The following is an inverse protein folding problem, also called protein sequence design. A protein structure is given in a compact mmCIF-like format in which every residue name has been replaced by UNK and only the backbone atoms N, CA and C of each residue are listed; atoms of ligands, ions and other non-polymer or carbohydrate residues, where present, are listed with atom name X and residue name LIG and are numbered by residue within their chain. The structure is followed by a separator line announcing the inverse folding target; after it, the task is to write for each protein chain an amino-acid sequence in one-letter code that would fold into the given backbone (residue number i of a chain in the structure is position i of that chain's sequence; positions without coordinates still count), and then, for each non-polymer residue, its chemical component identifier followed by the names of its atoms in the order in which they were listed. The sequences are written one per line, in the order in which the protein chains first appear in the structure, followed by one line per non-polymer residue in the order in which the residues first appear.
data_IF_923095600021
#
_entry.id   IF_923095600021
#
_cell.length_a   1.000
_cell.length_b   1.000
_cell.length_c   1.000
_cell.angle_alpha   90.00
_cell.angle_beta   90.00
_cell.angle_gamma   90.00
#
_symmetry.space_group_name_H-M   'P 1'
#
loop_
_entity.id
_entity.type
_entity.pdbx_description
1 polymer ?
#
# COMPACT_ATOMS: atom_id res chain seq x y z
N UNK A 1 -31.30 -9.42 35.63
CA UNK A 1 -30.92 -9.67 34.19
C UNK A 1 -29.71 -9.65 33.63
N UNK A 2 -29.18 -10.79 33.62
CA UNK A 2 -27.76 -10.65 32.82
C UNK A 2 -27.92 -10.29 30.99
N UNK A 3 -26.83 -9.50 30.63
CA UNK A 3 -27.15 -8.90 29.23
C UNK A 3 -26.59 -9.94 28.32
N UNK A 4 -27.52 -9.99 27.26
CA UNK A 4 -27.06 -10.86 26.44
C UNK A 4 -25.31 -11.15 25.70
N UNK A 5 -25.12 -12.34 25.59
CA UNK A 5 -23.76 -12.53 25.23
C UNK A 5 -23.66 -12.16 23.56
N UNK A 6 -22.92 -11.03 23.32
CA UNK A 6 -22.83 -10.83 22.20
C UNK A 6 -22.05 -11.78 21.00
N UNK A 7 -23.30 -12.31 20.11
CA UNK A 7 -22.52 -13.65 19.61
C UNK A 7 -21.14 -12.78 18.84
N UNK A 8 -20.02 -13.74 18.77
CA UNK A 8 -18.60 -13.16 17.74
C UNK A 8 -19.15 -12.90 16.14
N UNK A 9 -18.66 -11.63 15.71
CA UNK A 9 -18.95 -11.12 14.50
C UNK A 9 -19.00 -12.35 13.61
N UNK A 10 -19.41 -12.94 12.42
CA UNK A 10 -19.15 -13.41 11.68
C UNK A 10 -17.02 -13.57 10.99
N UNK A 11 -16.61 -14.00 11.13
CA UNK A 11 -15.33 -14.36 10.86
C UNK A 11 -15.18 -13.68 9.52
N UNK A 12 -14.07 -12.62 9.11
CA UNK A 12 -14.21 -12.04 7.57
C UNK A 12 -13.54 -13.30 7.22
N UNK A 13 -14.07 -13.92 5.79
CA UNK A 13 -13.78 -14.87 4.82
C UNK A 13 -12.30 -14.86 4.59
N UNK A 14 -12.05 -13.78 4.20
CA UNK A 14 -10.63 -13.44 3.60
C UNK A 14 -9.54 -13.76 4.73
N UNK A 15 -9.81 -13.60 6.50
CA UNK A 15 -9.11 -14.03 7.28
C UNK A 15 -9.37 -15.38 7.70
N UNK A 16 -10.32 -15.84 7.52
CA UNK A 16 -10.45 -17.24 7.75
C UNK A 16 -9.70 -18.08 6.69
N UNK A 17 -9.50 -17.84 5.07
CA UNK A 17 -9.06 -18.12 4.14
C UNK A 17 -7.41 -17.96 4.33
N UNK A 18 -7.08 -17.23 5.00
CA UNK A 18 -5.80 -16.38 5.13
C UNK A 18 -5.08 -17.32 6.25
N UNK A 19 -5.71 -17.91 7.03
CA UNK A 19 -5.45 -18.96 8.21
C UNK A 19 -5.47 -20.32 7.55
N UNK A 20 -5.96 -20.61 6.79
CA UNK A 20 -6.28 -21.55 5.77
C UNK A 20 -5.00 -21.94 5.18
N UNK A 21 -4.60 -20.77 4.30
CA UNK A 21 -3.13 -20.60 3.72
C UNK A 21 -2.07 -20.97 4.66
N UNK A 22 -1.66 -22.34 5.38
CA UNK A 22 -1.18 -22.68 6.02
C UNK A 22 0.42 -22.24 5.57
N UNK A 23 1.16 -20.96 6.66
CA UNK A 23 2.52 -20.62 6.42
C UNK A 23 3.61 -21.59 5.78
N UNK A 24 3.25 -22.71 6.18
CA UNK A 24 4.18 -24.09 6.23
C UNK A 24 4.33 -24.09 4.76
N UNK A 25 3.11 -23.79 3.69
CA UNK A 25 3.04 -24.04 2.89
C UNK A 25 4.05 -23.50 1.71
N UNK A 26 4.50 -22.29 2.11
CA UNK A 26 5.37 -21.63 1.59
C UNK A 26 6.47 -22.17 1.85
N UNK A 27 7.15 -22.99 3.01
CA UNK A 27 8.43 -23.22 3.08
C UNK A 27 8.63 -25.16 2.71
N UNK A 28 7.21 -25.77 2.98
CA UNK A 28 7.78 -27.13 2.55
C UNK A 28 5.96 -27.70 1.60
N UNK A 29 6.67 -27.79 0.30
CA UNK A 29 5.45 -28.00 -0.90
C UNK A 29 4.97 -29.15 -0.28
N UNK A 30 3.46 -29.10 -0.39
CA UNK A 30 2.85 -30.55 0.23
C UNK A 30 3.05 -31.64 -0.58
N UNK A 31 3.66 -32.09 -1.70
CA UNK A 31 3.98 -33.43 -1.90
C UNK A 31 5.22 -34.13 -1.32
N UNK A 32 6.21 -33.13 -0.75
CA UNK A 32 7.12 -33.26 0.55
C UNK A 32 6.90 -33.70 1.82
N UNK A 33 5.71 -33.07 2.24
CA UNK A 33 5.53 -33.02 3.79
C UNK A 33 6.06 -34.62 4.50
N UNK A 34 5.13 -35.88 4.08
CA UNK A 34 5.09 -36.76 4.60
C UNK A 34 6.87 -37.49 4.19
N UNK A 35 7.94 -37.23 3.43
CA UNK A 35 8.92 -37.29 3.57
C UNK A 35 10.23 -36.34 4.45
N UNK A 36 9.64 -35.09 4.98
CA UNK A 36 9.85 -34.23 6.04
C UNK A 36 9.65 -34.71 7.18
N UNK A 37 8.23 -34.49 7.22
CA UNK A 37 7.77 -35.26 9.05
C UNK A 37 8.53 -35.89 9.44
N UNK A 38 9.17 -36.97 8.97
CA UNK A 38 9.87 -38.08 9.46
C UNK A 38 11.50 -37.71 10.71
N UNK A 39 11.67 -35.98 10.30
CA UNK A 39 13.09 -35.00 10.61
C UNK A 39 12.93 -34.00 11.41
N UNK A 40 11.22 -33.75 10.91
CA UNK A 40 10.54 -32.51 11.72
C UNK A 40 9.97 -32.51 13.26
N UNK A 41 10.49 -32.15 13.79
CA UNK A 41 9.38 -32.05 15.38
C UNK A 41 8.54 -30.76 15.15
N UNK A 42 7.72 -31.05 16.24
CA UNK A 42 6.32 -29.66 16.15
C UNK A 42 7.16 -28.54 16.51
N UNK A 43 8.72 -28.18 17.34
CA UNK A 43 8.87 -26.91 17.65
C UNK A 43 9.85 -26.17 16.25
N UNK A 44 10.08 -27.50 15.25
CA UNK A 44 10.63 -27.28 14.30
C UNK A 44 9.57 -26.19 13.36
N UNK A 45 8.28 -27.07 13.28
CA UNK A 45 7.30 -26.66 12.42
C UNK A 45 6.98 -25.53 12.67
N UNK A 46 6.39 -25.02 14.01
CA UNK A 46 6.50 -24.04 14.38
C UNK A 46 7.43 -23.54 14.52
N UNK A 47 8.56 -22.90 14.39
CA UNK A 47 9.32 -22.16 14.39
C UNK A 47 9.68 -21.96 12.68
N UNK A 48 9.43 -22.68 11.66
CA UNK A 48 9.03 -22.46 10.31
C UNK A 48 7.83 -21.73 10.14
N UNK A 49 6.62 -21.71 10.34
CA UNK A 49 5.66 -21.10 10.55
C UNK A 49 5.91 -19.83 10.90
N UNK A 50 6.11 -19.36 11.80
CA UNK A 50 6.64 -17.87 12.28
C UNK A 50 7.80 -17.53 11.55
N UNK A 51 8.37 -18.12 10.78
CA UNK A 51 9.84 -17.43 9.94
C UNK A 51 8.88 -17.30 8.84
N UNK A 52 8.03 -17.78 8.14
CA UNK A 52 6.99 -17.47 7.16
C UNK A 52 5.80 -17.03 7.09
N UNK A 53 5.49 -16.41 8.48
CA UNK A 53 4.21 -15.32 8.54
C UNK A 53 5.18 -14.25 8.85
N UNK A 54 6.02 -14.02 9.14
CA UNK A 54 7.12 -12.95 9.62
C UNK A 54 8.21 -12.42 8.07
N UNK A 55 8.50 -13.08 7.40
CA UNK A 55 8.78 -12.66 6.15
C UNK A 55 8.06 -12.61 4.88
N UNK A 56 6.63 -12.89 5.14
CA UNK A 56 5.79 -12.48 3.89
C UNK A 56 4.65 -11.44 4.47
N UNK A 57 4.78 -10.87 5.66
CA UNK A 57 3.30 -10.25 5.79
C UNK A 57 2.02 -10.33 6.05
N UNK A 58 1.16 -9.81 6.83
CA UNK A 58 -0.26 -10.00 6.95
C UNK A 58 -0.98 -9.53 5.57
N UNK A 59 -0.67 -8.68 4.98
CA UNK A 59 -1.02 -7.75 3.79
C UNK A 59 -0.96 -9.09 2.78
N UNK A 60 0.32 -9.47 2.40
CA UNK A 60 0.53 -10.85 1.39
C UNK A 60 -0.14 -12.16 1.39
N UNK A 61 -0.62 -12.48 2.45
CA UNK A 61 -1.37 -13.75 2.89
C UNK A 61 -2.50 -13.38 2.61
N UNK A 62 -3.19 -12.16 3.32
CA UNK A 62 -4.67 -11.76 2.94
C UNK A 62 -4.67 -11.40 1.33
N UNK A 63 -3.92 -10.89 0.21
CA UNK A 63 -4.08 -10.77 -0.87
C UNK A 63 -4.35 -12.13 -1.45
N UNK A 64 -3.37 -13.10 -1.23
CA UNK A 64 -3.43 -14.54 -1.69
C UNK A 64 -4.80 -15.23 -1.47
N UNK A 65 -4.71 -14.92 -0.08
CA UNK A 65 -6.08 -15.83 0.12
C UNK A 65 -7.36 -15.23 -0.56
N UNK A 66 -6.96 -13.94 -0.80
CA UNK A 66 -8.41 -13.33 -1.73
C UNK A 66 -8.41 -13.42 -3.13
N UNK A 67 -6.87 -13.78 -3.76
CA UNK A 67 -7.05 -14.37 -5.12
C UNK A 67 -7.49 -16.03 -5.27
N UNK A 68 -6.63 -16.47 -4.19
CA UNK A 68 -6.85 -17.99 -3.99
C UNK A 68 -8.63 -18.26 -4.12
N UNK A 69 -9.25 -17.48 -3.75
CA UNK A 69 -10.88 -17.50 -3.51
C UNK A 69 -11.74 -17.16 -4.40
N UNK A 70 -11.15 -15.83 -5.00
CA UNK A 70 -11.61 -15.46 -6.09
C UNK A 70 -10.99 -16.49 -7.62
N UNK A 71 -10.11 -17.17 -7.63
CA UNK A 71 -9.49 -17.93 -8.84
C UNK A 71 -10.15 -19.42 -8.94
N UNK A 72 -10.74 -19.93 -7.60
CA UNK A 72 -11.37 -20.74 -7.58
C UNK A 72 -12.89 -20.80 -7.75
N UNK A 73 -13.26 -19.26 -7.26
CA UNK A 73 -14.91 -19.25 -7.99
C UNK A 73 -15.10 -18.94 -9.33
N UNK A 74 -13.95 -18.51 -9.70
CA UNK A 74 -13.96 -17.91 -11.23
C UNK A 74 -13.77 -19.35 -12.12
N UNK A 75 -13.11 -20.15 -11.97
CA UNK A 75 -12.46 -21.40 -12.32
C UNK A 75 -13.75 -22.68 -12.42
N UNK A 76 -14.29 -22.57 -11.34
CA UNK A 76 -16.05 -23.14 -11.03
C UNK A 76 -16.99 -22.76 -11.99
N UNK A 77 -16.80 -21.24 -12.46
CA UNK A 77 -18.17 -21.00 -12.92
C UNK A 77 -17.74 -20.61 -14.53
N UNK A 78 -16.64 -20.55 -14.70
CA UNK A 78 -16.19 -20.73 -16.38
C UNK A 78 -15.85 -22.45 -17.13
N UNK A 79 -15.54 -23.14 -15.87
CA UNK A 79 -15.48 -24.20 -16.54
C UNK A 79 -16.31 -25.52 -16.30
N UNK A 80 -17.08 -25.52 -14.54
CA UNK A 80 -18.13 -26.73 -14.12
C UNK A 80 -17.11 -27.12 -13.26
N UNK A 81 -15.94 -27.40 -13.31
CA UNK A 81 -14.60 -27.99 -12.66
C UNK A 81 -13.84 -26.95 -11.37
N UNK A 82 -13.35 -27.99 -10.25
CA UNK A 82 -12.79 -27.28 -9.47
C UNK A 82 -11.13 -26.53 -9.88
N UNK A 83 -10.36 -25.48 -9.67
CA UNK A 83 -9.33 -25.20 -9.94
C UNK A 83 -8.34 -26.20 -9.94
N UNK A 84 -7.99 -26.31 -11.49
CA UNK A 84 -6.81 -27.23 -11.07
C UNK A 84 -5.11 -27.19 -10.83
N UNK A 85 -4.49 -28.05 -10.58
CA UNK A 85 -3.02 -27.70 -9.97
C UNK A 85 -2.19 -29.17 -10.57
N UNK A 86 -0.92 -28.23 -11.62
CA UNK A 86 -1.14 -27.07 -11.64
C UNK A 86 -2.43 -27.06 -13.17
N UNK A 87 -2.05 -25.35 -12.70
CA UNK A 87 -3.12 -24.89 -14.38
C UNK A 87 -2.32 -25.28 -15.33
N UNK A 88 -3.21 -25.64 -16.32
CA UNK A 88 -3.18 -25.68 -18.02
C UNK A 88 -2.61 -24.54 -18.46
N UNK A 89 -1.95 -24.62 -19.57
CA UNK A 89 -1.74 -22.82 -19.77
C UNK A 89 -3.20 -22.27 -20.63
N UNK A 90 -3.69 -23.34 -21.09
CA UNK A 90 -5.36 -23.01 -22.15
C UNK A 90 -6.23 -22.40 -20.80
N UNK A 91 -6.20 -22.72 -19.70
CA UNK A 91 -6.75 -22.31 -18.53
C UNK A 91 -6.11 -20.68 -18.39
N UNK A 92 -4.67 -20.72 -18.30
CA UNK A 92 -3.97 -19.10 -17.56
C UNK A 92 -4.71 -18.22 -18.96
N UNK A 93 -4.80 -18.49 -20.13
CA UNK A 93 -5.40 -18.12 -21.29
C UNK A 93 -6.74 -17.35 -21.25
N UNK A 94 -7.23 -18.23 -21.12
CA UNK A 94 -8.62 -17.85 -20.96
C UNK A 94 -9.48 -17.53 -19.92
N UNK A 95 -8.03 -16.93 -18.56
CA UNK A 95 -8.17 -16.33 -17.33
C UNK A 95 -7.79 -14.64 -18.38
N UNK A 96 -6.96 -14.95 -18.88
CA UNK A 96 -6.74 -13.73 -19.25
C UNK A 96 -7.60 -12.98 -20.00
N UNK A 97 -8.24 -14.07 -21.23
CA UNK A 97 -9.32 -13.11 -21.85
C UNK A 97 -10.62 -13.30 -21.40
N UNK A 98 -10.87 -13.80 -20.14
CA UNK A 98 -12.05 -13.31 -19.65
C UNK A 98 -12.38 -12.05 -18.80
N UNK A 99 -10.90 -11.48 -18.59
CA UNK A 99 -10.23 -10.18 -17.37
C UNK A 99 -9.97 -9.32 -18.06
N UNK A 100 -9.38 -9.43 -19.58
CA UNK A 100 -8.91 -8.53 -20.20
C UNK A 100 -9.35 -8.02 -21.56
N UNK A 101 -10.82 -7.66 -21.45
CA UNK A 101 -11.63 -7.36 -23.05
C UNK A 101 -12.05 -6.04 -23.05
N UNK A 102 -11.95 -5.80 -24.64
CA UNK A 102 -12.54 -4.49 -25.09
C UNK A 102 -13.85 -4.07 -25.07
N UNK A 103 -14.46 -3.45 -24.00
CA UNK A 103 -15.86 -3.08 -23.89
C UNK A 103 -16.68 -2.54 -25.27
N UNK A 104 -15.86 -2.10 -26.00
CA UNK A 104 -16.31 -1.70 -27.37
C UNK A 104 -16.64 -2.96 -28.14
N UNK A 105 -16.08 -3.74 -28.22
CA UNK A 105 -16.43 -4.88 -28.81
C UNK A 105 -17.08 -6.02 -28.11
N UNK A 106 -17.04 -5.70 -26.87
CA UNK A 106 -18.53 -6.67 -25.93
C UNK A 106 -19.61 -5.60 -26.25
N UNK A 107 -19.90 -4.55 -26.25
CA UNK A 107 -20.90 -3.64 -26.91
C UNK A 107 -21.31 -4.37 -28.30
N UNK A 108 -20.88 -4.57 -29.01
CA UNK A 108 -20.76 -5.33 -30.25
C UNK A 108 -21.16 -6.95 -30.30
N UNK A 109 -20.52 -7.51 -29.85
CA UNK A 109 -20.42 -8.87 -29.63
C UNK A 109 -20.71 -8.99 -28.08
N UNK A 110 -21.90 -10.04 -27.28
CA UNK A 110 -21.83 -10.17 -25.87
C UNK A 110 -20.83 -11.65 -25.44
N UNK A 111 -20.25 -12.36 -26.05
CA UNK A 111 -19.62 -13.12 -25.83
C UNK A 111 -18.03 -12.29 -26.20
N UNK A 112 -17.72 -11.44 -26.36
CA UNK A 112 -16.48 -10.81 -26.10
C UNK A 112 -16.27 -11.06 -24.81
N UNK A 113 -15.24 -11.45 -24.04
CA UNK A 113 -14.58 -11.43 -22.69
C UNK A 113 -15.39 -12.48 -21.79
N UNK A 114 -15.23 -11.97 -20.95
CA UNK A 114 -16.25 -12.95 -19.99
C UNK A 114 -17.82 -13.45 -19.60
N UNK A 115 -17.65 -14.77 -20.39
CA UNK A 115 -19.08 -14.57 -20.10
C UNK A 115 -20.39 -14.16 -19.17
N UNK A 116 -21.88 -13.85 -19.62
CA UNK A 116 -22.33 -13.05 -18.68
C UNK A 116 -22.68 -13.99 -17.37
N UNK A 117 -23.02 -15.01 -17.17
CA UNK A 117 -23.02 -15.96 -16.32
C UNK A 117 -21.96 -16.15 -15.28
N UNK A 118 -20.92 -16.33 -15.89
CA UNK A 118 -19.61 -16.05 -14.67
C UNK A 118 -19.74 -14.72 -14.23
N UNK A 119 -20.04 -13.80 -15.01
CA UNK A 119 -19.59 -12.57 -14.44
C UNK A 119 -21.00 -12.49 -13.08
N UNK A 120 -21.90 -12.79 -13.41
CA UNK A 120 -23.01 -12.60 -12.05
C UNK A 120 -22.85 -13.42 -11.44
N UNK A 121 -22.27 -14.53 -11.70
CA UNK A 121 -22.04 -15.30 -10.18
C UNK A 121 -20.76 -14.80 -9.13
N UNK A 122 -19.98 -14.38 -9.84
CA UNK A 122 -18.83 -13.79 -9.47
C UNK A 122 -19.66 -12.49 -8.48
N UNK A 123 -20.45 -11.54 -9.13
CA UNK A 123 -20.90 -10.32 -8.65
C UNK A 123 -21.68 -11.43 -7.15
N UNK A 124 -22.74 -12.06 -7.44
CA UNK A 124 -23.10 -12.62 -6.45
C UNK A 124 -22.64 -13.04 -5.29
N UNK A 125 -21.27 -13.69 -5.53
CA UNK A 125 -20.53 -14.23 -4.76
C UNK A 125 -19.98 -13.16 -3.40
N UNK A 126 -19.98 -11.45 -4.58
CA UNK A 126 -19.25 -10.82 -4.08
C UNK A 126 -17.50 -10.64 -4.52
N UNK A 127 -17.45 -11.39 -5.18
CA UNK A 127 -16.11 -11.48 -5.63
C UNK A 127 -15.62 -10.44 -6.90
N UNK A 128 -16.46 -9.86 -7.70
CA UNK A 128 -16.42 -8.70 -8.61
C UNK A 128 -17.61 -7.87 -8.51
N UNK A 129 -16.83 -6.27 -8.32
CA UNK A 129 -17.10 -5.29 -7.68
C UNK A 129 -17.63 -4.32 -8.77
N UNK A 130 -16.38 -4.26 -9.60
CA UNK A 130 -16.03 -3.16 -10.64
C UNK A 130 -16.91 -3.59 -12.23
N UNK A 131 -17.29 -2.62 -12.67
CA UNK A 131 -18.22 -2.73 -13.88
C UNK A 131 -16.78 -2.70 -15.06
N UNK A 132 -16.70 -3.67 -16.25
CA UNK A 132 -16.45 -3.70 -17.28
C UNK A 132 -14.71 -4.77 -17.00
N UNK A 133 -13.71 -4.49 -18.09
CA UNK A 133 -12.45 -5.46 -17.60
C UNK A 133 -12.19 -4.67 -16.64
N UNK A 134 -10.67 -6.31 -16.15
CA UNK A 134 -10.12 -6.22 -14.91
C UNK A 134 -9.02 -4.59 -15.66
N UNK A 135 -8.02 -4.39 -14.53
CA UNK A 135 -6.81 -3.47 -14.73
C UNK A 135 -5.77 -4.59 -14.74
N UNK A 136 -4.94 -4.27 -15.75
CA UNK A 136 -4.14 -5.29 -16.43
C UNK A 136 -2.98 -5.73 -15.05
N UNK A 137 -2.74 -4.67 -14.16
CA UNK A 137 -1.98 -5.42 -13.21
C UNK A 137 -2.75 -6.10 -11.65
N UNK A 138 -4.12 -6.47 -12.42
CA UNK A 138 -5.06 -6.77 -11.40
C UNK A 138 -4.84 -8.35 -11.86
N UNK A 139 -5.04 -8.83 -13.01
CA UNK A 139 -4.77 -10.06 -13.09
C UNK A 139 -3.20 -10.83 -13.94
N UNK A 140 -2.28 -9.53 -13.80
CA UNK A 140 -1.47 -9.90 -13.54
C UNK A 140 -1.08 -10.17 -12.11
N UNK A 141 -1.28 -9.35 -10.93
CA UNK A 141 -1.03 -9.61 -9.42
C UNK A 141 -1.88 -11.46 -9.37
N UNK A 142 -2.87 -11.91 -9.57
CA UNK A 142 -3.81 -12.84 -9.48
C UNK A 142 -2.96 -14.07 -10.18
N UNK A 143 -2.79 -13.99 -11.23
CA UNK A 143 -1.43 -15.11 -12.64
C UNK A 143 -0.27 -15.24 -11.58
N UNK A 144 0.35 -14.33 -10.54
CA UNK A 144 1.21 -13.95 -10.05
C UNK A 144 0.98 -14.89 -8.61
N UNK A 145 0.15 -14.59 -8.01
CA UNK A 145 -0.84 -15.45 -6.84
C UNK A 145 -0.47 -16.89 -7.29
N UNK A 146 -1.53 -17.05 -7.90
CA UNK A 146 -1.70 -18.49 -8.74
C UNK A 146 -0.02 -19.35 -9.08
N UNK A 147 0.76 -18.71 -9.42
CA UNK A 147 2.25 -19.35 -9.60
C UNK A 147 3.11 -19.45 -8.09
N UNK A 148 2.48 -18.29 -7.52
CA UNK A 148 3.17 -18.74 -5.80
C UNK A 148 2.84 -20.02 -5.45
N UNK A 149 1.33 -19.76 -5.39
CA UNK A 149 0.62 -20.93 -4.66
C UNK A 149 0.31 -22.72 -5.51
N UNK A 150 0.85 -22.19 -6.57
CA UNK A 150 1.09 -23.51 -7.88
C UNK A 150 2.70 -24.13 -7.08
N UNK A 151 3.72 -23.54 -6.68
CA UNK A 151 4.96 -23.41 -6.15
C UNK A 151 5.46 -23.91 -4.92
N UNK A 152 4.08 -23.43 -3.73
CA UNK A 152 3.90 -24.03 -2.17
C UNK A 152 3.54 -25.46 -2.26
N UNK A 153 2.80 -25.88 -3.71
CA UNK A 153 2.40 -27.33 -3.66
C UNK A 153 3.85 -28.03 -4.63
N UNK A 154 4.66 -27.76 -4.58
CA UNK A 154 5.66 -28.27 -5.31
C UNK A 154 5.55 -28.41 -6.66
N UNK A 155 4.59 -28.07 -7.57
CA UNK A 155 4.86 -28.13 -8.74
C UNK A 155 5.09 -27.01 -9.99
N UNK A 156 5.02 -26.93 -11.08
CA UNK A 156 5.25 -26.05 -11.76
C UNK A 156 4.25 -26.34 -13.08
N UNK A 157 4.22 -24.81 -12.92
CA UNK A 157 2.86 -24.86 -14.18
C UNK A 157 3.15 -23.58 -15.15
N UNK A 158 2.31 -23.56 -16.52
CA UNK A 158 3.12 -22.97 -17.18
C UNK A 158 2.60 -20.98 -17.49
N UNK A 159 3.07 -20.89 -16.20
CA UNK A 159 3.04 -19.19 -16.18
C UNK A 159 3.98 -18.65 -16.77
N UNK A 160 5.44 -19.43 -16.98
CA UNK A 160 6.42 -18.43 -17.82
C UNK A 160 6.25 -18.81 -19.66
N UNK A 161 5.28 -19.54 -19.90
CA UNK A 161 4.42 -19.63 -21.28
C UNK A 161 4.85 -18.60 -22.10
N UNK A 162 5.10 -18.32 -23.27
CA UNK A 162 5.65 -17.42 -24.34
C UNK A 162 4.47 -16.66 -24.66
N UNK A 163 3.68 -17.69 -24.51
CA UNK A 163 1.98 -17.32 -25.06
C UNK A 163 0.95 -16.73 -24.28
N UNK A 164 1.27 -17.16 -23.00
CA UNK A 164 0.71 -16.26 -22.11
C UNK A 164 1.36 -14.65 -21.38
N UNK A 165 2.76 -14.96 -21.96
CA UNK A 165 3.46 -13.45 -21.62
C UNK A 165 2.63 -12.82 -22.91
N UNK A 166 2.61 -13.48 -24.22
CA UNK A 166 2.79 -12.12 -25.29
C UNK A 166 1.16 -11.71 -25.13
N UNK A 167 0.33 -12.73 -24.70
CA UNK A 167 -1.68 -12.16 -24.34
C UNK A 167 -1.39 -11.19 -23.63
N UNK A 168 -0.75 -11.27 -22.39
CA UNK A 168 -0.46 -10.41 -21.25
C UNK A 168 0.18 -8.71 -22.21
N UNK A 169 0.77 -8.94 -22.68
CA UNK A 169 1.90 -8.06 -23.13
C UNK A 169 0.71 -7.12 -24.14
N UNK A 170 0.03 -8.15 -24.80
CA UNK A 170 -0.73 -7.11 -26.04
C UNK A 170 -1.72 -6.55 -25.66
N UNK A 171 -2.29 -7.36 -24.22
CA UNK A 171 -3.47 -6.92 -24.05
C UNK A 171 -3.75 -5.72 -23.02
N UNK A 172 -2.46 -5.62 -22.44
CA UNK A 172 -1.93 -4.54 -21.85
C UNK A 172 -1.51 -3.11 -22.90
N UNK A 173 -1.30 -3.03 -23.94
CA UNK A 173 -1.27 -2.28 -24.71
C UNK A 173 -2.58 -2.15 -25.63
N UNK A 174 -3.42 -2.92 -25.93
CA UNK A 174 -5.46 -2.52 -26.44
C UNK A 174 -6.07 -2.68 -25.05
N UNK A 175 -5.33 -2.40 -24.07
CA UNK A 175 -6.60 -2.02 -22.92
C UNK A 175 -6.82 -0.20 -22.72
N UNK A 176 -7.92 -0.16 -23.11
CA UNK A 176 -7.98 1.24 -23.34
C UNK A 176 -8.76 1.71 -21.77
N UNK A 177 -8.57 1.40 -20.47
CA UNK A 177 -8.47 1.32 -19.34
C UNK A 177 -7.30 2.27 -18.83
N UNK A 178 -7.14 3.63 -18.70
CA UNK A 178 -6.15 4.47 -18.52
C UNK A 178 -5.64 3.27 -17.00
N UNK A 179 -4.41 3.91 -16.59
CA UNK A 179 -4.23 3.23 -14.87
C UNK A 179 -4.83 4.75 -13.75
N UNK A 180 -5.49 3.84 -13.15
CA UNK A 180 -6.19 5.13 -12.05
C UNK A 180 -5.07 5.00 -10.83
N UNK A 181 -4.48 6.23 -10.94
CA UNK A 181 -3.86 6.54 -9.70
C UNK A 181 -4.64 6.70 -8.88
N UNK A 182 -3.76 5.85 -7.39
CA UNK A 182 -4.48 6.09 -6.41
C UNK A 182 -4.94 7.32 -5.66
N UNK A 183 -3.81 8.23 -6.07
CA UNK A 183 -4.43 9.56 -6.22
C UNK A 183 -4.15 10.49 -7.37
N UNK A 184 -5.46 10.93 -7.18
CA UNK A 184 -5.68 11.87 -8.83
C UNK A 184 -4.91 13.12 -8.72
N UNK A 185 -4.46 13.53 -7.56
CA UNK A 185 -3.89 15.19 -7.45
C UNK A 185 -2.53 14.25 -6.37
N UNK A 186 -1.60 15.13 -6.62
CA UNK A 186 -0.74 15.13 -5.75
C UNK A 186 -1.05 16.13 -4.49
N UNK A 187 -0.07 16.00 -2.89
CA UNK A 187 -0.41 16.81 -1.91
C UNK A 187 0.84 17.49 -1.90
N UNK A 188 1.23 18.69 -3.10
CA UNK A 188 1.87 19.59 -3.23
C UNK A 188 2.30 20.25 -1.65
N UNK A 189 3.39 21.44 -1.52
CA UNK A 189 3.29 22.52 -0.44
C UNK A 189 2.26 23.05 -0.29
N UNK A 190 1.57 23.71 -1.62
CA UNK A 190 0.50 24.61 -1.00
C UNK A 190 -0.97 24.23 -0.92
N UNK A 191 -0.71 22.60 -1.28
CA UNK A 191 -2.13 22.03 -0.62
C UNK A 191 -2.06 21.47 1.08
N UNK A 192 -0.78 20.93 0.86
CA UNK A 192 -0.39 21.24 2.07
C UNK A 192 -0.17 22.17 3.44
N UNK A 193 -0.13 23.33 2.60
CA UNK A 193 -0.16 24.82 3.67
C UNK A 193 -1.70 24.81 3.84
N UNK A 194 -2.99 24.84 2.56
CA UNK A 194 -4.40 24.66 2.99
C UNK A 194 -5.06 23.74 3.90
N UNK A 195 -4.38 22.37 4.04
CA UNK A 195 -4.49 21.50 4.85
C UNK A 195 -4.30 21.52 6.30
N UNK A 196 -3.19 22.48 6.61
CA UNK A 196 -2.65 22.77 8.13
C UNK A 196 -3.19 23.83 8.41
N UNK A 197 -3.60 25.21 7.44
CA UNK A 197 -4.58 25.76 8.31
C UNK A 197 -5.91 25.59 8.98
N UNK A 198 -6.33 24.44 8.35
CA UNK A 198 -7.36 23.28 9.05
C UNK A 198 -7.13 22.80 10.00
N UNK A 199 -5.91 22.84 10.47
CA UNK A 199 -5.48 22.57 12.01
C UNK A 199 -4.45 23.72 12.84
N UNK A 200 -5.33 24.78 12.68
CA UNK A 200 -4.09 25.73 13.50
C UNK A 200 -4.78 25.72 14.76
N UNK A 201 -5.88 25.28 15.32
CA UNK A 201 -6.70 25.14 16.63
C UNK A 201 -5.69 24.40 17.54
N UNK A 202 -6.05 24.40 18.53
CA UNK A 202 -5.33 24.20 20.15
C UNK A 202 -6.09 22.87 20.49
N UNK A 203 -6.71 22.38 20.23
CA UNK A 203 -8.28 21.08 20.50
C UNK A 203 -6.84 19.49 20.24
N UNK A 204 -6.72 19.04 21.01
CA UNK A 204 -5.87 17.56 20.72
C UNK A 204 -6.18 17.17 18.85
N UNK A 205 -7.04 16.92 18.99
CA UNK A 205 -7.25 16.80 17.20
C UNK A 205 -6.76 17.18 16.04
N UNK A 206 -6.44 18.41 16.11
CA UNK A 206 -6.17 19.52 15.23
C UNK A 206 -4.46 19.56 15.82
N UNK A 207 -3.97 19.60 16.67
CA UNK A 207 -2.61 18.75 16.85
C UNK A 207 -2.14 18.12 16.13
N UNK A 208 -3.12 16.50 16.86
CA UNK A 208 -2.70 15.04 15.76
C UNK A 208 -2.22 15.53 14.42
N UNK A 209 -3.52 16.09 13.88
CA UNK A 209 -3.40 16.13 12.14
C UNK A 209 -2.56 16.54 12.04
N UNK A 210 -2.39 17.78 12.67
CA UNK A 210 -1.08 19.18 12.24
C UNK A 210 0.33 18.01 11.88
N UNK A 211 0.63 17.54 13.56
CA UNK A 211 1.94 16.47 13.45
C UNK A 211 1.45 15.63 12.52
N UNK A 212 0.84 14.67 11.86
CA UNK A 212 0.78 13.75 11.74
C UNK A 212 0.73 13.90 9.58
N UNK A 213 0.14 15.46 9.52
CA UNK A 213 0.75 15.60 7.87
C UNK A 213 1.89 16.22 8.02
N UNK A 214 2.48 16.73 8.66
CA UNK A 214 3.41 17.40 8.53
C UNK A 214 4.73 15.97 8.88
N UNK A 215 4.95 15.10 9.94
CA UNK A 215 5.13 14.26 10.13
C UNK A 215 5.34 13.26 8.58
N UNK A 216 4.54 13.14 8.29
CA UNK A 216 3.90 12.30 7.08
C UNK A 216 4.60 12.56 5.86
N UNK A 217 4.82 13.90 5.43
CA UNK A 217 4.97 14.66 4.12
C UNK A 217 6.53 15.32 4.14
N UNK A 218 7.33 15.49 5.40
CA UNK A 218 8.28 15.51 5.78
C UNK A 218 9.95 14.31 5.74
N UNK A 219 8.87 13.28 5.97
CA UNK A 219 10.17 12.37 5.90
C UNK A 219 9.76 11.82 4.99
N UNK A 220 9.38 12.56 3.47
CA UNK A 220 9.55 12.03 2.37
C UNK A 220 8.18 11.34 1.69
N UNK A 221 6.91 11.28 2.16
CA UNK A 221 5.65 11.32 1.80
C UNK A 221 5.84 9.71 2.54
N UNK A 222 6.19 9.52 3.96
CA UNK A 222 5.50 7.90 4.03
C UNK A 222 4.04 7.09 3.80
N UNK A 223 4.49 5.77 3.73
CA UNK A 223 2.89 5.13 3.14
C UNK A 223 2.15 5.58 4.54
N UNK A 224 1.05 5.49 4.62
CA UNK A 224 -0.03 5.57 5.92
C UNK A 224 0.25 4.65 6.75
N UNK A 225 0.55 3.04 6.45
CA UNK A 225 1.01 1.83 7.20
C UNK A 225 2.07 2.36 8.12
N UNK A 226 2.97 3.09 7.65
CA UNK A 226 4.14 3.74 8.04
C UNK A 226 4.31 4.77 9.04
N UNK A 227 3.37 5.29 8.98
CA UNK A 227 2.58 6.63 9.45
C UNK A 227 2.19 5.86 10.65
N UNK A 228 1.33 5.26 10.60
CA UNK A 228 0.46 4.38 12.04
C UNK A 228 1.11 3.83 12.64
N UNK A 229 2.26 3.33 12.56
CA UNK A 229 2.82 2.20 13.07
C UNK A 229 4.34 3.12 14.02
N UNK A 230 4.06 4.18 13.51
CA UNK A 230 5.12 4.79 14.03
C UNK A 230 5.13 4.99 15.81
N UNK A 231 6.36 4.70 16.24
CA UNK A 231 5.97 4.82 17.88
C UNK A 231 7.34 5.68 18.51
N UNK A 232 6.89 6.37 19.59
CA UNK A 232 7.83 6.84 20.42
C UNK A 232 9.22 6.71 20.48
N UNK A 233 9.43 5.24 20.66
CA UNK A 233 10.93 4.54 20.81
C UNK A 233 11.37 4.89 19.37
N UNK A 234 11.05 4.93 18.22
CA UNK A 234 11.71 5.31 16.89
C UNK A 234 11.96 6.73 16.64
N UNK A 235 12.10 7.44 17.77
CA UNK A 235 12.17 8.79 17.27
C UNK A 235 13.23 9.35 18.14
N UNK A 236 14.46 9.81 17.44
CA UNK A 236 15.53 10.42 18.26
C UNK A 236 16.10 11.70 18.12
N UNK A 237 15.65 12.48 19.28
CA UNK A 237 16.50 13.71 19.51
C UNK A 237 17.66 14.32 18.80
N UNK A 238 18.11 14.74 17.83
CA UNK A 238 19.05 14.92 17.79
C UNK A 238 19.24 16.38 17.98
N UNK A 239 20.57 17.43 17.88
CA UNK A 239 21.09 18.46 17.95
C UNK A 239 20.60 19.37 16.58
N UNK A 240 20.01 20.61 17.34
CA UNK A 240 19.69 21.77 16.45
C UNK A 240 20.94 21.71 15.16
N UNK A 241 20.37 21.97 13.93
CA UNK A 241 20.80 22.36 12.97
C UNK A 241 20.58 23.99 12.56
N UNK A 242 21.43 24.00 11.37
CA UNK A 242 21.16 25.93 11.09
C UNK A 242 20.02 25.39 9.98
N UNK A 243 19.04 26.59 9.54
CA UNK A 243 17.92 26.94 8.66
C UNK A 243 18.69 26.76 7.29
N UNK A 244 19.76 27.54 7.19
CA UNK A 244 20.45 27.40 6.61
C UNK A 244 22.08 26.57 6.69
N UNK A 245 22.06 25.35 6.19
CA UNK A 245 23.49 24.65 6.08
C UNK A 245 24.76 25.71 6.10
N UNK A 246 24.70 26.75 5.23
CA UNK A 246 25.86 27.74 4.43
C UNK A 246 25.97 28.95 5.39
N UNK A 247 24.89 29.00 6.44
CA UNK A 247 25.23 30.25 6.91
C UNK A 247 25.06 30.19 8.36
N UNK A 248 26.11 30.35 9.16
CA UNK A 248 26.36 29.56 10.57
C UNK A 248 25.65 30.48 11.62
N UNK A 249 24.97 31.94 10.88
CA UNK A 249 24.29 32.59 11.70
C UNK A 249 22.77 32.38 11.42
N UNK A 250 22.40 31.41 10.77
CA UNK A 250 21.14 31.41 10.33
C UNK A 250 20.50 30.80 11.70
N UNK A 251 19.06 30.80 12.00
CA UNK A 251 18.34 30.14 13.39
C UNK A 251 18.76 28.95 13.40
N UNK A 252 18.56 28.13 13.95
CA UNK A 252 18.87 27.18 14.81
C UNK A 252 17.44 26.53 14.72
N UNK A 253 17.29 25.27 13.87
CA UNK A 253 15.78 24.39 13.91
C UNK A 253 16.19 23.26 14.78
N UNK A 254 14.99 22.44 15.28
CA UNK A 254 14.99 21.69 16.01
C UNK A 254 15.27 20.54 15.43
N UNK A 255 15.48 19.72 15.12
CA UNK A 255 16.38 18.35 14.41
C UNK A 255 15.98 17.17 15.00
N UNK A 256 15.80 15.91 14.85
CA UNK A 256 14.69 14.07 14.96
C UNK A 256 14.61 13.64 13.95
N UNK A 257 15.57 12.07 14.64
CA UNK A 257 15.64 11.29 13.42
C UNK A 257 14.57 10.19 13.46
N UNK A 258 13.69 9.37 12.91
CA UNK A 258 12.56 8.62 12.69
C UNK A 258 13.80 7.22 12.31
N UNK A 259 13.55 6.14 13.36
CA UNK A 259 14.43 5.23 12.91
C UNK A 259 13.06 4.51 12.30
N UNK A 260 13.34 4.12 11.02
CA UNK A 260 12.08 2.86 10.53
C UNK A 260 12.63 1.89 10.82
N UNK A 261 12.20 0.69 11.58
CA UNK A 261 12.25 -0.75 11.38
C UNK A 261 11.97 -1.29 10.42
N UNK A 262 12.19 -2.46 10.29
CA UNK A 262 11.64 -3.26 8.92
C UNK A 262 10.71 -2.98 8.09
N UNK A 263 10.88 -1.64 6.75
CA UNK A 263 10.02 -1.87 6.20
C UNK A 263 9.95 -2.73 4.63
N UNK A 264 8.77 -2.69 4.21
CA UNK A 264 8.58 -3.70 2.78
C UNK A 264 9.29 -3.62 2.28
N UNK A 265 10.77 -2.66 1.76
CA UNK A 265 11.79 -3.03 1.12
C UNK A 265 12.69 -3.47 1.43
N UNK A 266 13.27 -3.55 3.41
CA UNK A 266 14.52 -3.50 3.78
C UNK A 266 14.73 -4.95 4.77
N UNK A 267 15.89 -5.13 5.00
CA UNK A 267 16.15 -6.12 5.48
C UNK A 267 16.92 -5.54 7.09
N UNK A 268 16.82 -7.06 7.84
CA UNK A 268 16.82 -6.26 9.42
C UNK A 268 18.16 -5.51 9.65
N UNK A 269 19.13 -6.02 8.35
CA UNK A 269 20.37 -5.20 9.00
C UNK A 269 20.11 -3.41 8.54
N UNK A 270 19.09 -2.86 7.46
CA UNK A 270 19.40 -1.71 7.08
C UNK A 270 18.64 -0.56 8.19
N UNK A 271 19.48 -0.28 8.67
CA UNK A 271 19.51 0.69 9.74
C UNK A 271 18.48 2.30 8.73
N UNK A 272 17.67 1.83 8.69
CA UNK A 272 16.98 2.77 7.74
C UNK A 272 16.52 3.55 8.95
N UNK A 273 16.50 5.81 8.30
CA UNK A 273 16.31 6.30 9.05
C UNK A 273 15.73 7.56 7.79
N UNK A 274 15.20 8.39 8.78
CA UNK A 274 14.82 9.96 7.74
C UNK A 274 14.80 10.82 9.05
N UNK A 275 15.22 11.82 8.66
CA UNK A 275 15.64 13.18 9.37
C UNK A 275 14.95 14.24 8.95
N UNK A 276 13.97 14.85 10.34
CA UNK A 276 12.99 16.09 10.31
C UNK A 276 13.23 17.19 10.84
N UNK A 277 13.45 18.42 10.30
CA UNK A 277 14.08 19.79 10.85
C UNK A 277 12.92 20.41 10.69
N UNK A 278 12.89 21.42 11.77
CA UNK A 278 12.00 22.40 11.68
C UNK A 278 10.60 22.35 12.63
N UNK A 279 9.92 22.91 11.73
CA UNK A 279 8.17 22.97 12.07
C UNK A 279 7.62 20.83 12.05
N UNK A 280 8.06 20.10 11.78
CA UNK A 280 7.74 18.95 11.22
C UNK A 280 8.03 18.44 13.07
N UNK A 281 9.04 18.96 13.48
CA UNK A 281 9.64 18.23 14.96
C UNK A 281 9.10 19.54 15.61
N UNK A 282 9.04 20.22 15.74
CA UNK A 282 7.94 21.07 17.10
C UNK A 282 6.05 20.60 16.85
N UNK A 283 5.53 20.63 15.89
CA UNK A 283 4.47 19.89 15.71
C UNK A 283 4.18 18.45 16.58
N UNK A 284 5.37 17.40 16.15
CA UNK A 284 5.30 16.62 16.49
C UNK A 284 5.22 16.06 18.32
N UNK A 285 6.47 17.49 18.34
CA UNK A 285 6.88 17.50 20.13
C UNK A 285 5.65 17.80 20.80
N UNK A 286 4.68 19.21 20.31
CA UNK A 286 3.69 19.49 20.83
C UNK A 286 2.36 18.74 20.67
N UNK A 287 2.64 17.88 20.12
CA UNK A 287 1.37 16.77 19.73
C UNK A 287 1.62 15.94 21.20
N UNK A 288 2.93 15.29 21.20
CA UNK A 288 3.09 14.07 22.37
C UNK A 288 2.76 14.51 23.30
N UNK A 289 3.73 16.26 23.78
CA UNK A 289 3.27 16.67 25.14
C UNK A 289 1.48 16.89 25.64
N UNK A 290 0.85 17.29 24.89
CA UNK A 290 0.09 17.58 25.28
C UNK A 290 -1.19 16.48 24.98
N UNK A 291 -0.68 15.43 24.62
CA UNK A 291 -1.94 14.00 24.25
C UNK A 291 -0.73 13.27 25.42
N UNK A 292 0.55 13.64 26.01
CA UNK A 292 0.80 13.02 27.22
C UNK A 292 1.15 11.27 26.96
N UNK A 293 1.74 11.53 25.43
CA UNK A 293 2.13 10.03 24.77
C UNK A 293 4.15 10.26 25.26
N UNK A 294 4.55 9.21 26.24
CA UNK A 294 5.56 8.60 26.32
C UNK A 294 6.33 7.87 26.08
N UNK A 295 5.32 6.68 25.40
CA UNK A 295 5.48 5.55 25.04
C UNK A 295 4.71 4.95 23.86
N UNK A 296 5.15 3.75 23.09
CA UNK A 296 4.08 3.66 21.90
C UNK A 296 3.75 4.32 21.03
N UNK A 297 2.60 3.87 20.88
CA UNK A 297 2.16 4.42 19.58
C UNK A 297 2.34 5.79 19.28
N UNK A 298 2.82 6.53 18.71
CA UNK A 298 3.20 8.22 17.89
C UNK A 298 1.29 8.38 17.72
N UNK A 299 0.58 7.79 16.94
CA UNK A 299 -0.45 8.41 16.32
C UNK A 299 -1.38 7.57 16.94
N UNK A 300 -2.55 8.18 17.74
CA UNK A 300 -3.66 7.83 18.30
C UNK A 300 -4.67 8.49 17.99
N UNK A 301 -5.91 7.13 18.15
CA UNK A 301 -7.04 7.52 17.63
C UNK A 301 -8.23 8.53 19.55
N UNK A 302 -8.61 9.64 19.03
CA UNK A 302 -9.19 10.56 19.81
C UNK A 302 -10.65 9.71 19.42
N UNK A 303 -11.44 9.87 20.34
CA UNK A 303 -12.73 9.57 20.00
C UNK A 303 -13.93 11.16 20.35
N UNK A 304 -15.11 10.93 20.14
CA UNK A 304 -15.92 12.32 19.93
C UNK A 304 -15.80 12.97 21.40
N UNK A 305 -15.55 13.00 22.55
CA UNK A 305 -15.23 13.04 24.08
C UNK A 305 -13.82 14.09 23.93
N UNK A 306 -12.68 13.89 22.94
CA UNK A 306 -11.46 13.90 23.06
C UNK A 306 -10.52 13.07 23.87
N UNK A 307 -11.19 11.91 24.27
CA UNK A 307 -10.05 11.01 24.94
C UNK A 307 -9.04 10.24 23.93
N UNK A 308 -7.92 9.67 24.56
CA UNK A 308 -7.02 9.50 23.68
C UNK A 308 -6.55 7.80 24.23
N UNK A 309 -7.08 6.96 22.90
CA UNK A 309 -6.90 5.72 22.86
C UNK A 309 -5.20 5.35 23.06
N UNK A 310 -5.05 4.08 23.88
CA UNK A 310 -3.52 3.52 23.75
C UNK A 310 -3.65 3.13 22.30
N UNK A 311 -4.43 2.37 21.95
CA UNK A 311 -4.06 1.94 20.40
C UNK A 311 -3.90 3.06 19.01
N UNK A 312 -3.27 2.35 18.39
CA UNK A 312 -2.07 3.22 17.39
C UNK A 312 -3.74 3.43 15.74
N UNK A 313 -3.11 4.23 15.51
CA UNK A 313 -4.38 4.46 14.47
C UNK A 313 -4.42 3.57 13.45
N UNK A 314 -5.46 3.31 12.52
CA UNK A 314 -5.53 1.97 11.74
C UNK A 314 -4.70 3.02 10.36
N UNK A 315 -4.15 2.50 9.30
CA UNK A 315 -3.46 2.67 8.30
C UNK A 315 -4.79 3.74 7.34
N UNK A 316 -5.99 2.95 7.54
CA UNK A 316 -7.19 3.83 6.86
C UNK A 316 -7.75 4.93 7.44
N UNK A 317 -7.74 5.08 9.19
CA UNK A 317 -7.36 6.10 9.42
C UNK A 317 -6.89 7.65 9.24
N UNK A 318 -5.50 7.27 8.93
CA UNK A 318 -4.64 8.32 8.15
C UNK A 318 -5.38 8.90 6.96
N UNK A 319 -5.58 7.93 6.32
CA UNK A 319 -6.05 8.54 4.79
C UNK A 319 -7.77 9.31 5.08
N UNK A 320 -8.20 8.68 5.98
CA UNK A 320 -9.69 9.57 6.64
C UNK A 320 -9.28 10.76 7.21
N UNK A 321 -8.41 11.05 7.75
CA UNK A 321 -7.82 11.93 8.50
C UNK A 321 -7.18 13.09 7.79
N UNK A 322 -6.63 13.00 6.34
CA UNK A 322 -6.57 13.90 5.38
C UNK A 322 -7.71 13.76 4.08
N UNK A 323 -8.74 12.88 4.19
CA UNK A 323 -9.86 13.06 3.71
C UNK A 323 -10.58 14.40 4.33
N UNK A 324 -10.57 14.33 5.71
CA UNK A 324 -11.90 15.37 6.27
C UNK A 324 -11.29 16.57 6.31
N UNK A 325 -9.78 16.66 6.12
CA UNK A 325 -8.86 17.50 6.44
C UNK A 325 -9.15 18.60 4.74
N UNK A 326 -8.79 17.61 3.51
CA UNK A 326 -9.23 18.10 2.34
C UNK A 326 -10.78 18.78 2.34
N UNK A 327 -11.96 18.46 2.81
CA UNK A 327 -12.94 19.12 2.99
C UNK A 327 -13.06 19.90 3.59
N UNK A 328 -12.51 20.43 5.01
CA UNK A 328 -12.41 21.53 5.75
C UNK A 328 -11.73 22.26 5.01
N UNK A 329 -10.97 22.35 3.81
CA UNK A 329 -9.90 23.37 3.15
C UNK A 329 -10.11 23.75 1.56
N UNK A 330 -12.01 22.97 1.81
CA UNK A 330 -12.60 23.60 0.25
C UNK A 330 -12.03 22.37 -0.92
N UNK A 331 -11.56 21.29 -0.42
CA UNK A 331 -10.66 20.65 -1.65
C UNK A 331 -11.66 19.50 -2.13
N UNK A 332 -11.58 18.81 -2.80
CA UNK A 332 -12.21 17.98 -3.60
C UNK A 332 -11.74 17.17 -2.53
N UNK A 333 -11.93 15.88 -1.83
CA UNK A 333 -11.43 14.80 -0.63
C UNK A 333 -11.55 13.69 -1.87
N UNK A 334 -12.65 13.26 -3.20
CA UNK A 334 -12.49 12.14 -3.89
C UNK A 334 -11.23 12.28 -4.92
N UNK A 335 -10.17 13.35 -4.78
CA UNK A 335 -9.38 13.79 -5.80
C UNK A 335 -7.72 13.14 -4.62
N UNK A 336 -7.94 13.33 -3.53
CA UNK A 336 -6.72 13.29 -2.86
C UNK A 336 -6.68 11.76 -1.88
N UNK A 337 -5.69 11.35 -2.12
CA UNK A 337 -5.28 10.47 -0.61
C UNK A 337 -4.03 10.56 0.29
N UNK A 338 -4.09 9.55 0.94
CA UNK A 338 -2.66 9.22 1.74
C UNK A 338 -1.37 9.45 0.68
N UNK A 339 -1.68 8.57 -0.21
CA UNK A 339 -0.71 8.32 -1.00
C UNK A 339 -0.44 9.66 -2.11
N UNK A 340 -1.35 10.71 -2.02
CA UNK A 340 -0.70 11.91 -2.50
C UNK A 340 0.50 12.77 -1.82
N UNK A 341 0.51 12.52 -0.45
CA UNK A 341 1.44 13.07 0.34
C UNK A 341 2.97 12.18 -0.34
N UNK A 342 3.10 10.86 -0.53
CA UNK A 342 4.41 10.09 -1.28
C UNK A 342 4.60 11.05 -2.41
N UNK A 343 3.65 11.05 -3.57
CA UNK A 343 3.42 12.00 -4.69
C UNK A 343 3.93 13.24 -4.26
N UNK A 344 3.40 13.93 -3.60
CA UNK A 344 3.28 15.30 -3.18
C UNK A 344 4.71 16.02 -2.60
N UNK A 345 5.23 15.35 -2.50
CA UNK A 345 6.75 15.52 -1.57
C UNK A 345 7.79 15.13 -2.78
N UNK A 346 7.73 14.03 -3.66
CA UNK A 346 8.53 14.46 -5.04
C UNK A 346 8.30 15.56 -5.71
N UNK A 347 7.29 15.62 -6.10
CA UNK A 347 6.82 16.75 -7.06
C UNK A 347 6.92 18.40 -5.97
N UNK A 348 6.82 18.38 -4.80
CA UNK A 348 7.63 19.14 -4.28
C UNK A 348 9.28 19.52 -3.95
N UNK A 349 9.70 18.31 -4.17
CA UNK A 349 11.11 18.49 -4.72
C UNK A 349 11.53 19.16 -5.67
N UNK A 350 11.31 18.58 -6.91
CA UNK A 350 11.00 18.73 -8.04
C UNK A 350 10.92 20.21 -8.07
N UNK A 351 9.60 20.99 -7.95
CA UNK A 351 9.16 22.06 -8.15
C UNK A 351 10.71 23.12 -7.06
N UNK A 352 11.43 22.96 -6.34
CA UNK A 352 12.21 23.55 -5.54
C UNK A 352 13.63 23.09 -5.98
N UNK A 353 13.70 22.04 -7.48
CA UNK A 353 15.20 22.15 -7.32
C UNK A 353 15.86 21.30 -6.58
N UNK A 354 15.30 20.29 -5.46
CA UNK A 354 16.15 19.67 -5.15
C UNK A 354 16.67 18.09 -5.62
N UNK A 355 17.54 18.21 -5.99
CA UNK A 355 18.12 16.57 -6.38
C UNK A 355 17.60 15.66 -6.50
N UNK A 356 16.90 14.73 -7.49
CA UNK A 356 16.58 13.81 -7.77
C UNK A 356 16.98 12.64 -6.48
N UNK A 357 18.39 12.52 -6.07
CA UNK A 357 18.72 11.29 -5.29
C UNK A 357 18.66 11.72 -3.69
N UNK A 358 18.39 12.79 -3.43
CA UNK A 358 18.39 13.82 -2.47
C UNK A 358 17.04 13.48 -1.81
N UNK A 359 16.01 13.45 -3.01
CA UNK A 359 14.78 13.29 -2.54
C UNK A 359 14.61 11.79 -2.46
N UNK A 360 15.23 11.19 -3.35
CA UNK A 360 14.82 9.38 -2.92
C UNK A 360 15.19 8.94 -1.73
N UNK A 361 16.48 9.65 -0.94
CA UNK A 361 16.78 8.57 0.11
C UNK A 361 16.28 9.68 1.01
N UNK A 362 15.73 10.40 1.31
CA UNK A 362 14.23 10.85 2.32
C UNK A 362 13.15 10.44 2.40
N UNK A 363 12.64 9.90 0.70
CA UNK A 363 11.63 9.25 0.61
C UNK A 363 11.61 7.60 0.59
N UNK A 364 12.83 7.10 0.71
CA UNK A 364 13.04 5.88 0.67
C UNK A 364 12.88 5.02 -0.71
N UNK A 365 12.79 5.57 -1.61
CA UNK A 365 12.46 4.97 -3.49
C UNK A 365 13.47 4.21 -3.73
N UNK A 366 13.32 3.38 -4.16
CA UNK A 366 14.12 2.01 -4.50
C UNK A 366 14.86 2.41 -6.05
N UNK A 367 13.34 2.17 -6.82
CA UNK A 367 13.13 2.90 -8.27
C UNK A 367 13.31 3.77 -8.76
N UNK A 368 14.69 4.49 -9.25
CA UNK A 368 14.84 5.50 -9.95
C UNK A 368 13.53 5.97 -10.92
N UNK A 369 13.17 4.97 -11.51
CA UNK A 369 12.03 5.12 -12.65
C UNK A 369 10.25 5.64 -12.07
N UNK A 370 10.63 5.13 -10.94
CA UNK A 370 9.51 5.43 -10.28
C UNK A 370 9.55 6.91 -9.78
N UNK A 371 10.60 7.37 -9.13
CA UNK A 371 10.65 8.36 -8.32
C UNK A 371 10.77 9.62 -9.29
N UNK A 372 11.36 9.35 -11.05
CA UNK A 372 11.28 9.95 -11.62
C UNK A 372 10.52 10.53 -12.39
N UNK A 373 9.64 9.46 -12.56
CA UNK A 373 8.45 9.56 -12.79
C UNK A 373 6.78 10.68 -12.01
N UNK A 374 7.51 11.33 -10.83
CA UNK A 374 6.86 12.68 -10.54
C UNK A 374 7.60 13.56 -10.55
N UNK A 375 9.03 13.41 -10.71
CA UNK A 375 9.96 14.80 -11.11
C UNK A 375 9.58 15.01 -12.49
N UNK A 376 9.38 14.52 -13.73
CA UNK A 376 9.11 14.44 -14.93
C UNK A 376 7.86 15.77 -15.24
N UNK A 377 6.74 15.07 -14.08
CA UNK A 377 5.71 16.26 -14.66
C UNK A 377 6.26 18.02 -14.16
N UNK A 378 6.57 17.81 -13.06
CA UNK A 378 6.93 18.83 -12.65
C UNK A 378 8.20 19.88 -13.39
N UNK A 379 9.49 19.29 -14.04
CA UNK A 379 10.49 19.62 -14.69
C UNK A 379 10.02 19.90 -16.30
N UNK A 380 8.72 19.10 -17.19
CA UNK A 380 8.08 19.27 -18.17
C UNK A 380 7.94 20.71 -18.08
N UNK A 381 7.16 21.11 -17.22
CA UNK A 381 6.49 22.99 -17.15
C UNK A 381 7.33 23.97 -16.73
N UNK A 382 8.71 23.61 -15.99
CA UNK A 382 9.96 24.39 -15.45
C UNK A 382 11.19 24.53 -16.26
N UNK A 383 11.00 23.41 -16.95
CA UNK A 383 12.20 22.62 -17.66
C UNK A 383 13.01 23.21 -18.49
N UNK A 384 14.41 23.97 -18.53
CA UNK A 384 15.00 24.65 -19.54
C UNK A 384 14.96 23.94 -21.15
N UNK A 385 14.70 23.05 -20.79
CA UNK A 385 14.55 21.82 -22.39
C UNK A 385 13.29 22.28 -23.24
N UNK A 386 12.70 22.51 -22.59
CA UNK A 386 11.15 23.41 -23.20
C UNK A 386 11.21 24.27 -23.91
N UNK A 387 12.49 25.19 -23.42
CA UNK A 387 12.67 26.34 -23.35
C UNK A 387 13.66 26.78 -24.30
N UNK A 388 14.25 25.89 -24.87
CA UNK A 388 15.67 25.83 -26.06
C UNK A 388 15.44 26.83 -27.40
N UNK A 389 14.23 26.94 -27.54
CA UNK A 389 13.52 27.72 -28.77
C UNK A 389 13.23 29.09 -28.64
N UNK A 390 13.32 29.09 -27.11
CA UNK A 390 13.30 30.92 -26.61
C UNK A 390 14.61 31.72 -27.12
#
# INVERSE_FOLDING_TARGET
MPKPKTLPSPADPVLSRAEELDALDAILPFARRDQLATLLTDDDVATLKHLAREGMGANTLRALASDLGYLEAWCELATGAPLPWPAPESLLLKFVAHHLWDPVERAKDSSHGMPDDVEIGLRTKGLLRVDGPHAPDTVRRRLTSWSILTRWRGLTGSFAAPSLKSAMRLAVRAASRQRRRKSKKAVTGDVLAKLLATCDGERLVDLRDRALLLTAFASGGRRRSEVADLRVEDLVDEEPVHADPRDPTSPLLPCLTINLGRTKTTTADDRVHVVLIGRPVEALKQWLAEARIDTGPVFRRIDQWGNIDRRALTPQSVNLILKTRCGQADLDPEVFSAHGLRSGYLTEAANRGVPLQEAMQQSLHKSVAQAASYYNNAEQKNGRAARLAM
#
